data_IF_296783249486
#
_entry.id   IF_296783249486
#
_cell.length_a   1.000
_cell.length_b   1.000
_cell.length_c   1.000
_cell.angle_alpha   90.00
_cell.angle_beta   90.00
_cell.angle_gamma   90.00
#
_symmetry.space_group_name_H-M   'P 1'
#
loop_
_entity.id
_entity.type
_entity.pdbx_description
1 polymer ?
#
# COMPACT_ATOMS: atom_id res chain seq x y z
N UNK A 1 -5.08 12.58 -22.91
CA UNK A 1 -4.20 13.66 -23.08
C UNK A 1 -3.95 14.21 -24.63
N UNK A 2 -3.41 13.41 -25.10
CA UNK A 2 -3.43 13.78 -27.10
C UNK A 2 -4.43 14.44 -27.44
N UNK A 3 -5.90 13.47 -27.10
CA UNK A 3 -6.84 14.25 -27.85
C UNK A 3 -7.68 15.82 -26.85
N UNK A 4 -6.92 16.05 -25.82
CA UNK A 4 -7.31 17.51 -25.37
C UNK A 4 -6.40 18.39 -25.86
N UNK A 5 -5.03 17.96 -25.73
CA UNK A 5 -3.96 18.35 -26.71
C UNK A 5 -4.47 18.87 -28.35
N UNK A 6 -5.02 17.94 -29.06
CA UNK A 6 -5.44 18.05 -30.18
C UNK A 6 -6.58 19.20 -30.68
N UNK A 7 -7.57 19.40 -29.49
CA UNK A 7 -8.22 20.15 -29.38
C UNK A 7 -9.88 19.34 -29.71
N UNK A 8 -9.92 17.50 -30.23
CA UNK A 8 -11.12 16.96 -29.95
C UNK A 8 -12.00 16.95 -28.93
N UNK A 9 -10.97 17.03 -27.49
CA UNK A 9 -11.80 17.14 -26.55
C UNK A 9 -11.68 18.79 -26.15
N UNK A 10 -12.73 19.92 -25.84
CA UNK A 10 -12.63 20.84 -26.31
C UNK A 10 -13.63 21.77 -24.91
N UNK A 11 -14.44 21.34 -24.48
CA UNK A 11 -15.21 21.04 -23.11
C UNK A 11 -14.91 20.74 -21.61
N UNK A 12 -15.05 21.11 -21.01
CA UNK A 12 -15.03 20.30 -19.47
C UNK A 12 -16.05 19.69 -19.36
N UNK A 13 -17.35 20.04 -19.77
CA UNK A 13 -18.57 18.48 -19.46
C UNK A 13 -18.04 17.43 -20.20
N UNK A 14 -17.08 17.24 -21.24
CA UNK A 14 -16.63 15.96 -22.49
C UNK A 14 -15.39 15.63 -21.45
N UNK A 15 -14.93 16.16 -20.70
CA UNK A 15 -13.70 15.42 -19.88
C UNK A 15 -14.32 14.58 -18.54
N UNK A 16 -15.02 15.63 -18.37
CA UNK A 16 -16.17 14.84 -17.19
C UNK A 16 -17.12 13.49 -17.37
N UNK A 17 -17.76 13.94 -18.38
CA UNK A 17 -17.89 12.58 -19.09
C UNK A 17 -17.03 11.31 -19.34
N UNK A 18 -15.84 11.57 -19.87
CA UNK A 18 -14.75 10.57 -20.01
C UNK A 18 -14.23 10.00 -18.93
N UNK A 19 -13.96 10.89 -17.76
CA UNK A 19 -13.83 10.16 -16.46
C UNK A 19 -15.42 9.37 -15.61
N UNK A 20 -15.88 9.87 -16.02
CA UNK A 20 -17.54 8.84 -15.68
C UNK A 20 -17.43 7.35 -16.23
N UNK A 21 -17.07 7.85 -17.67
CA UNK A 21 -17.13 6.09 -18.05
C UNK A 21 -15.90 5.52 -18.04
N UNK A 22 -14.81 6.05 -18.03
CA UNK A 22 -13.34 5.71 -16.87
C UNK A 22 -13.66 4.63 -15.62
N UNK A 23 -14.68 5.86 -15.24
CA UNK A 23 -14.85 5.02 -13.83
C UNK A 23 -15.80 3.98 -13.80
N UNK A 24 -17.06 4.06 -15.16
CA UNK A 24 -17.89 2.89 -14.76
C UNK A 24 -17.37 1.93 -15.52
N UNK A 25 -16.32 1.88 -15.75
CA UNK A 25 -15.15 0.61 -16.99
C UNK A 25 -13.99 0.39 -15.96
N UNK A 26 -13.77 0.80 -15.16
CA UNK A 26 -12.86 0.72 -14.26
C UNK A 26 -12.03 -0.50 -13.91
N UNK A 27 -13.09 -1.36 -13.85
CA UNK A 27 -12.73 -3.08 -13.24
C UNK A 27 -11.79 -3.23 -14.98
N UNK A 28 -12.91 -3.33 -15.66
CA UNK A 28 -12.86 -4.31 -17.08
C UNK A 28 -11.53 -3.64 -17.65
N UNK A 29 -10.68 -2.19 -17.37
CA UNK A 29 -9.27 -1.57 -18.05
C UNK A 29 -8.47 -2.22 -17.16
N UNK A 30 -8.45 -2.20 -15.64
CA UNK A 30 -7.89 -2.52 -14.33
C UNK A 30 -7.55 -4.10 -14.78
N UNK A 31 -8.72 -4.87 -14.92
CA UNK A 31 -8.02 -6.58 -15.25
C UNK A 31 -7.84 -6.78 -16.77
N UNK A 32 -7.86 -5.75 -17.65
CA UNK A 32 -6.93 -6.02 -18.98
C UNK A 32 -5.47 -5.34 -18.79
N UNK A 33 -5.91 -4.52 -17.87
CA UNK A 33 -3.98 -4.06 -17.52
C UNK A 33 -3.32 -5.20 -16.71
N UNK A 34 -4.11 -5.68 -15.68
CA UNK A 34 -3.35 -6.65 -14.98
C UNK A 34 -3.22 -7.44 -15.56
N UNK A 35 -3.83 -8.32 -16.85
CA UNK A 35 -3.71 -9.93 -17.56
C UNK A 35 -2.43 -9.46 -18.31
N UNK A 36 -2.25 -7.98 -18.82
CA UNK A 36 -0.94 -7.66 -19.86
C UNK A 36 0.06 -7.77 -18.43
N UNK A 37 0.01 -7.94 -17.29
CA UNK A 37 0.95 -7.76 -16.57
C UNK A 37 1.25 -9.28 -15.91
N UNK A 38 0.42 -10.24 -15.62
CA UNK A 38 0.75 -10.95 -15.58
C UNK A 38 1.73 -11.88 -16.12
N UNK A 39 1.50 -11.09 -17.59
CA UNK A 39 2.16 -12.18 -19.06
C UNK A 39 3.44 -11.67 -18.78
N UNK A 40 3.55 -10.14 -18.95
CA UNK A 40 5.16 -9.27 -19.03
C UNK A 40 6.10 -9.51 -18.15
N UNK A 41 5.28 -9.17 -16.87
CA UNK A 41 6.04 -9.29 -15.77
C UNK A 41 6.51 -10.31 -15.44
N UNK A 42 5.73 -11.42 -15.08
CA UNK A 42 5.87 -12.75 -14.09
C UNK A 42 6.49 -13.97 -15.66
N UNK A 43 5.74 -13.46 -16.55
CA UNK A 43 6.26 -14.84 -17.87
C UNK A 43 4.96 -15.45 -17.84
N UNK A 44 3.81 -15.47 -17.46
CA UNK A 44 2.52 -16.23 -17.00
C UNK A 44 1.85 -16.06 -17.93
N UNK A 45 1.60 -17.26 -18.98
CA UNK A 45 0.44 -17.23 -20.18
C UNK A 45 -0.69 -17.28 -19.11
N UNK A 46 -1.63 -15.90 -18.69
CA UNK A 46 -2.67 -16.34 -17.54
C UNK A 46 -3.63 -16.98 -18.51
N UNK A 47 -3.87 -17.44 -19.56
CA UNK A 47 -4.50 -18.25 -20.55
C UNK A 47 -4.66 -19.98 -19.83
N UNK A 48 -3.49 -20.15 -19.27
CA UNK A 48 -2.86 -21.30 -18.52
C UNK A 48 -2.14 -21.55 -17.25
N UNK A 49 -2.65 -20.10 -16.56
CA UNK A 49 -1.95 -19.99 -15.58
C UNK A 49 -2.37 -21.34 -14.41
N UNK A 50 -1.25 -21.69 -13.85
CA UNK A 50 -2.01 -22.87 -12.69
C UNK A 50 -1.42 -22.46 -11.32
N UNK A 51 -2.21 -23.23 -10.49
CA UNK A 51 -2.63 -22.65 -8.93
C UNK A 51 -1.52 -22.46 -8.37
N UNK A 52 -0.30 -23.06 -8.49
CA UNK A 52 0.87 -22.95 -8.09
C UNK A 52 1.75 -21.26 -8.28
N UNK A 53 1.59 -20.96 -9.83
CA UNK A 53 2.09 -19.53 -9.91
C UNK A 53 0.93 -18.37 -9.78
N UNK A 54 -0.45 -18.82 -9.64
CA UNK A 54 -1.27 -17.84 -8.38
C UNK A 54 -0.85 -17.92 -7.00
N UNK A 55 -0.54 -18.86 -6.69
CA UNK A 55 -0.17 -18.73 -4.86
C UNK A 55 1.53 -18.42 -5.02
N UNK A 56 2.45 -18.19 -6.06
CA UNK A 56 4.01 -17.43 -6.28
C UNK A 56 3.72 -15.82 -6.33
N UNK A 57 2.35 -15.87 -7.13
CA UNK A 57 1.87 -14.40 -7.60
C UNK A 57 2.06 -13.70 -6.02
N UNK A 58 1.04 -14.29 -5.29
CA UNK A 58 0.11 -13.86 -4.17
C UNK A 58 1.47 -13.68 -2.79
N UNK A 59 2.21 -14.57 -2.67
CA UNK A 59 3.00 -14.69 -1.59
C UNK A 59 4.39 -13.64 -2.30
N UNK A 60 4.57 -13.68 -3.37
CA UNK A 60 5.51 -11.95 -3.50
C UNK A 60 5.07 -10.90 -3.38
N UNK A 61 3.51 -10.78 -3.66
CA UNK A 61 2.65 -9.54 -3.34
C UNK A 61 2.67 -9.53 -1.69
N UNK A 62 1.86 -10.12 -1.25
CA UNK A 62 2.11 -10.32 0.52
C UNK A 62 3.22 -9.81 0.71
N UNK A 63 4.58 -10.23 0.68
CA UNK A 63 6.31 -10.12 1.25
C UNK A 63 6.54 -8.69 0.76
N UNK A 64 5.86 -7.99 -0.81
CA UNK A 64 6.03 -6.72 -0.85
C UNK A 64 5.16 -5.83 -0.25
N UNK A 65 3.99 -5.66 -0.16
CA UNK A 65 3.61 -5.06 0.89
C UNK A 65 4.06 -4.76 2.33
N UNK A 66 3.63 -6.16 2.73
CA UNK A 66 4.56 -6.00 4.14
C UNK A 66 5.74 -5.82 4.66
N UNK A 67 6.49 -5.92 3.73
CA UNK A 67 8.06 -5.49 3.58
C UNK A 67 8.03 -3.83 3.66
N UNK A 68 7.62 -3.49 2.64
CA UNK A 68 7.10 -1.85 2.65
C UNK A 68 6.72 -0.97 4.10
N UNK A 69 5.48 -1.69 4.10
CA UNK A 69 4.82 -1.62 5.73
C UNK A 69 6.03 -1.34 6.81
N UNK A 70 6.45 -2.43 6.74
CA UNK A 70 7.58 -2.50 7.74
C UNK A 70 8.97 -1.48 7.33
N UNK A 71 9.01 -1.22 6.54
CA UNK A 71 10.04 -0.10 6.60
C UNK A 71 9.87 1.59 6.64
N UNK A 72 8.52 1.92 6.29
CA UNK A 72 7.19 2.57 6.80
C UNK A 72 6.97 2.83 8.37
N UNK A 73 6.82 1.88 8.44
CA UNK A 73 7.12 1.51 10.72
C UNK A 73 8.48 2.15 10.90
N UNK A 74 9.33 1.25 10.46
CA UNK A 74 10.93 1.36 10.85
C UNK A 74 11.55 3.21 10.98
N UNK A 75 10.95 3.37 9.81
CA UNK A 75 10.90 4.71 9.23
C UNK A 75 10.37 6.06 10.25
N UNK A 76 8.76 5.66 11.00
CA UNK A 76 8.29 6.13 11.82
C UNK A 76 9.06 6.73 12.89
N UNK A 77 9.48 4.91 13.42
CA UNK A 77 10.02 5.06 14.83
C UNK A 77 11.28 6.11 15.11
N UNK A 78 11.81 6.36 14.03
CA UNK A 78 12.98 7.77 14.03
C UNK A 78 12.17 8.52 14.45
N UNK A 79 11.50 8.86 14.05
CA UNK A 79 11.02 10.07 14.28
C UNK A 79 10.44 10.35 15.93
N UNK A 80 10.29 9.10 16.57
CA UNK A 80 10.29 9.12 17.90
C UNK A 80 11.47 8.35 18.88
N UNK A 81 12.69 8.47 17.97
CA UNK A 81 13.89 8.04 18.87
C UNK A 81 14.06 9.10 19.48
N UNK A 82 14.87 8.92 20.37
CA UNK A 82 15.71 9.58 21.56
C UNK A 82 16.62 10.73 20.97
N UNK A 83 17.01 10.68 19.50
CA UNK A 83 18.52 11.43 19.14
C UNK A 83 16.78 12.61 18.23
N UNK A 84 15.66 12.65 18.32
CA UNK A 84 14.44 13.83 18.15
C UNK A 84 14.21 14.64 19.28
N UNK A 85 14.55 14.30 20.68
CA UNK A 85 14.41 14.76 21.58
C UNK A 85 14.91 16.25 21.93
N UNK A 86 16.11 15.84 21.12
CA UNK A 86 17.18 17.27 21.31
C UNK A 86 16.75 18.47 20.70
N UNK A 87 15.63 18.60 20.90
CA UNK A 87 15.20 19.82 20.24
C UNK A 87 13.22 20.25 21.07
N UNK A 88 13.30 19.40 22.09
CA UNK A 88 12.01 19.68 23.00
C UNK A 88 12.62 19.66 24.62
N UNK A 89 12.35 20.77 24.89
CA UNK A 89 11.82 20.71 26.65
C UNK A 89 13.10 21.86 26.71
N UNK A 90 13.37 22.50 27.68
CA UNK A 90 14.05 23.49 28.85
C UNK A 90 15.32 22.69 29.15
N UNK A 91 16.14 23.21 29.80
CA UNK A 91 17.66 23.33 30.35
C UNK A 91 16.73 22.65 31.93
N UNK A 92 16.49 21.11 31.62
CA UNK A 92 15.86 20.35 32.69
C UNK A 92 16.58 19.15 32.77
N UNK A 93 16.08 17.67 33.87
CA UNK A 93 16.43 16.49 33.89
C UNK A 93 15.77 15.67 32.68
N UNK A 94 16.44 14.76 32.51
CA UNK A 94 16.29 13.47 31.34
C UNK A 94 14.74 13.27 31.21
N UNK A 95 13.95 13.39 32.67
CA UNK A 95 12.46 13.14 32.98
C UNK A 95 11.78 13.98 32.29
N UNK A 96 12.07 15.39 32.68
CA UNK A 96 11.97 16.53 32.25
C UNK A 96 11.25 16.88 30.50
N UNK A 97 12.06 15.92 29.69
CA UNK A 97 12.61 15.90 28.23
C UNK A 97 11.86 15.01 27.41
N UNK A 98 11.69 13.98 28.89
CA UNK A 98 10.79 12.58 27.94
C UNK A 98 9.67 13.00 28.21
N UNK A 99 8.70 13.44 29.31
CA UNK A 99 7.69 13.82 29.58
C UNK A 99 7.08 15.29 28.58
N UNK A 100 7.81 15.88 28.31
CA UNK A 100 7.31 17.29 26.94
C UNK A 100 7.17 16.81 25.55
N UNK A 101 8.21 15.44 25.47
CA UNK A 101 7.84 14.39 24.13
C UNK A 101 7.25 13.93 24.34
N UNK A 102 6.73 13.00 25.06
CA UNK A 102 5.15 12.35 25.30
C UNK A 102 4.18 13.32 25.12
N UNK A 103 4.14 14.97 25.64
CA UNK A 103 3.12 15.39 25.35
C UNK A 103 3.04 15.87 24.16
N UNK A 104 4.08 16.32 23.38
CA UNK A 104 3.73 17.18 21.92
C UNK A 104 3.82 15.62 21.05
N UNK A 105 4.28 14.39 21.23
CA UNK A 105 4.46 13.56 20.14
C UNK A 105 3.72 12.23 20.44
N UNK A 106 2.98 12.58 22.00
CA UNK A 106 2.14 11.13 21.98
C UNK A 106 3.15 9.89 22.32
N UNK A 107 3.26 8.68 22.72
CA UNK A 107 3.52 7.43 22.67
C UNK A 107 3.64 6.81 21.07
N UNK A 108 4.68 6.68 21.01
CA UNK A 108 5.00 5.86 19.63
C UNK A 108 3.41 4.78 19.30
N UNK A 109 3.44 3.78 20.15
CA UNK A 109 2.69 2.77 20.11
C UNK A 109 0.84 3.59 19.98
N UNK A 110 0.55 4.63 20.55
CA UNK A 110 -0.55 5.34 20.67
C UNK A 110 -0.95 6.07 19.40
N UNK A 111 0.14 6.16 18.63
CA UNK A 111 0.09 6.86 17.45
C UNK A 111 -1.10 6.32 16.27
N UNK A 112 -2.00 6.91 15.61
CA UNK A 112 -2.81 6.75 14.68
C UNK A 112 -2.46 6.19 13.36
N UNK A 113 -1.12 6.62 12.96
CA UNK A 113 -0.69 6.91 11.45
C UNK A 113 0.17 5.16 11.94
N UNK A 114 0.81 5.05 13.05
CA UNK A 114 1.41 3.83 13.73
C UNK A 114 0.29 2.56 13.46
N UNK A 115 -0.44 2.56 14.73
CA UNK A 115 -1.18 1.34 14.23
C UNK A 115 -2.08 1.47 13.14
N UNK A 116 -2.36 2.36 12.15
CA UNK A 116 -2.53 1.93 10.47
C UNK A 116 -2.05 1.43 10.08
N UNK A 117 -0.33 1.83 10.02
CA UNK A 117 0.51 0.75 9.27
C UNK A 117 0.30 -0.91 9.87
N UNK A 118 0.33 -0.91 11.38
CA UNK A 118 0.39 -2.27 12.24
C UNK A 118 -0.71 -2.83 11.38
N UNK A 119 -2.08 -2.00 11.61
CA UNK A 119 -3.52 -2.66 11.12
C UNK A 119 -3.24 -3.61 9.75
N UNK A 120 -2.35 -2.43 8.56
CA UNK A 120 -2.73 -2.62 6.99
C UNK A 120 -1.59 -3.82 6.75
N UNK A 121 -0.72 -3.77 7.90
CA UNK A 121 0.50 -4.91 7.81
C UNK A 121 -0.55 -6.66 8.34
N UNK A 122 -1.32 -6.50 9.01
CA UNK A 122 -2.25 -7.37 9.42
C UNK A 122 -2.78 -8.03 8.46
N UNK A 123 -4.02 -7.02 8.06
CA UNK A 123 -5.03 -7.30 7.29
C UNK A 123 -4.29 -7.70 5.90
N UNK A 124 -3.25 -7.30 5.21
CA UNK A 124 -2.58 -7.74 4.02
C UNK A 124 -2.34 -9.16 4.23
N UNK A 125 -1.37 -9.42 5.23
CA UNK A 125 -1.04 -10.97 5.79
C UNK A 125 -2.26 -12.00 6.01
N UNK A 126 -3.20 -11.05 6.05
CA UNK A 126 -4.23 -12.26 6.73
C UNK A 126 -4.98 -12.49 4.94
N UNK A 127 -5.30 -11.33 4.71
CA UNK A 127 -5.93 -11.66 3.05
C UNK A 127 -5.34 -12.00 1.82
N UNK A 128 -3.42 -12.20 1.83
CA UNK A 128 -2.42 -13.16 1.45
C UNK A 128 -2.68 -14.57 1.54
N UNK A 129 -2.60 -14.99 3.16
CA UNK A 129 -2.93 -16.61 3.33
C UNK A 129 -3.90 -17.06 3.47
N UNK A 130 -5.38 -16.11 3.51
CA UNK A 130 -6.62 -16.45 3.03
C UNK A 130 -6.47 -17.31 1.46
N UNK A 131 -6.39 -16.40 0.43
CA UNK A 131 -6.18 -16.58 -1.06
C UNK A 131 -5.47 -17.55 -1.02
N UNK A 132 -4.48 -17.95 -0.45
CA UNK A 132 -3.62 -19.08 -0.83
C UNK A 132 -4.13 -20.34 -0.19
N UNK A 133 -4.72 -20.48 1.00
CA UNK A 133 -5.86 -21.22 1.56
C UNK A 133 -7.09 -21.52 0.85
N UNK A 134 -7.52 -20.51 0.23
CA UNK A 134 -8.35 -21.07 -0.66
C UNK A 134 -8.09 -21.76 -1.93
N UNK A 135 -6.58 -21.20 -2.57
CA UNK A 135 -6.41 -22.33 -3.27
C UNK A 135 -5.71 -23.01 -3.81
N UNK A 136 -5.04 -23.84 -2.48
CA UNK A 136 -3.99 -25.08 -2.18
C UNK A 136 -5.00 -25.95 -2.62
N UNK A 137 -6.36 -26.14 -2.24
CA UNK A 137 -7.27 -27.57 -2.57
C UNK A 137 -6.93 -27.68 -4.35
N UNK A 138 -6.92 -26.79 -5.36
CA UNK A 138 -6.39 -26.77 -6.96
C UNK A 138 -5.17 -27.24 -6.96
N UNK A 139 -4.38 -27.25 -6.20
CA UNK A 139 -2.90 -27.91 -6.61
C UNK A 139 -3.28 -29.31 -6.65
N UNK A 140 -2.74 -29.90 -7.85
CA UNK A 140 -2.86 -31.23 -8.49
C UNK A 140 -1.03 -31.61 -8.67
#
# INVERSE_FOLDING_TARGET
MNDIESGKISKLSEINHFFEELHKNYYTYEWTWAYEKISTFYGIDPDKITANQVIEIVNRWKEAVVWLDKKVYEDAKKEFSLTSMTGFGADGDLNECLQDFEQVRGGFEENTFVKAVLKHIDDKTSLGNELICRIKPLLK
#
